data_IF_940416815306
#
_entry.id   IF_940416815306
#
_cell.length_a   1.000
_cell.length_b   1.000
_cell.length_c   1.000
_cell.angle_alpha   90.00
_cell.angle_beta   90.00
_cell.angle_gamma   90.00
#
_symmetry.space_group_name_H-M   'P 1'
#
loop_
_entity.id
_entity.type
_entity.pdbx_description
1 polymer ?
#
# COMPACT_ATOMS: atom_id res chain seq x y z
N UNK A 1 -2.92 6.37 13.27
CA UNK A 1 -3.15 5.79 11.80
C UNK A 1 -3.13 4.53 12.15
N UNK A 2 -3.56 3.16 11.56
CA UNK A 2 -3.23 1.66 11.89
C UNK A 2 -1.95 1.23 11.26
N UNK A 3 -0.83 0.42 11.66
CA UNK A 3 0.00 0.04 10.85
C UNK A 3 0.02 -1.02 10.55
N UNK A 4 -0.77 -1.36 9.45
CA UNK A 4 -1.64 -2.79 8.78
C UNK A 4 -0.03 -3.76 8.63
N UNK A 5 0.77 -3.05 8.11
CA UNK A 5 2.01 -4.13 7.64
C UNK A 5 3.06 -4.16 9.18
N UNK A 6 2.73 -3.92 10.55
CA UNK A 6 3.78 -4.19 11.60
C UNK A 6 3.76 -5.48 11.43
N UNK A 7 4.23 -6.08 12.23
CA UNK A 7 4.91 -7.68 13.10
C UNK A 7 3.76 -7.89 13.74
N UNK A 8 2.69 -7.07 14.43
CA UNK A 8 1.76 -7.62 14.93
C UNK A 8 0.26 -6.51 14.46
N UNK A 9 0.46 -6.42 12.97
CA UNK A 9 -0.60 -5.69 11.85
C UNK A 9 -1.31 -6.63 11.59
N UNK A 10 -2.17 -5.56 11.43
CA UNK A 10 -3.80 -7.11 10.36
C UNK A 10 -3.21 -8.08 9.34
N UNK A 11 -2.09 -7.62 8.99
CA UNK A 11 -1.62 -8.71 7.71
C UNK A 11 -0.88 -9.71 8.26
N UNK A 12 -0.15 -9.65 9.56
CA UNK A 12 0.25 -10.51 9.80
C UNK A 12 -0.18 -11.39 10.79
N UNK A 13 -1.66 -11.07 10.96
CA UNK A 13 -2.58 -11.76 11.48
C UNK A 13 -3.18 -12.25 10.60
N UNK A 14 -3.18 -11.85 9.14
CA UNK A 14 -4.32 -12.55 8.34
C UNK A 14 -3.43 -13.40 7.36
N UNK A 15 -2.39 -13.09 7.38
CA UNK A 15 -1.66 -13.86 5.96
C UNK A 15 -0.18 -14.71 6.78
N UNK A 16 -0.09 -15.76 6.74
CA UNK A 16 0.33 -17.09 7.67
C UNK A 16 1.58 -16.72 6.86
N UNK A 17 2.99 -16.45 7.28
CA UNK A 17 4.20 -16.39 6.45
C UNK A 17 4.40 -15.06 6.08
N UNK A 18 3.12 -13.69 6.66
CA UNK A 18 3.61 -12.58 6.40
C UNK A 18 4.88 -11.86 7.19
N UNK A 19 5.89 -11.30 6.68
CA UNK A 19 6.83 -10.81 7.05
C UNK A 19 6.74 -9.15 6.65
N UNK A 20 6.91 -8.32 7.91
CA UNK A 20 7.07 -7.05 7.71
C UNK A 20 8.23 -6.31 6.65
N UNK A 21 7.87 -5.49 5.57
CA UNK A 21 9.18 -4.90 5.13
C UNK A 21 9.07 -3.55 5.17
N UNK A 22 10.38 -2.96 5.75
CA UNK A 22 10.56 -1.55 6.04
C UNK A 22 9.95 -0.87 4.90
N UNK A 23 10.40 -1.18 4.01
CA UNK A 23 10.13 -0.47 2.42
C UNK A 23 9.35 -0.17 2.24
N UNK A 24 8.02 -1.28 2.79
CA UNK A 24 6.59 -1.32 2.44
C UNK A 24 5.67 -0.49 3.29
N UNK A 25 6.07 -0.36 5.15
CA UNK A 25 5.58 0.37 5.63
C UNK A 25 5.85 2.20 5.59
N UNK A 26 7.28 2.24 5.63
CA UNK A 26 7.75 3.89 4.52
C UNK A 26 6.33 4.48 3.42
N UNK A 27 6.61 3.32 2.36
CA UNK A 27 5.31 3.58 0.72
C UNK A 27 4.13 4.00 1.60
N UNK A 28 4.13 2.84 2.65
CA UNK A 28 2.19 3.04 3.16
C UNK A 28 2.19 4.37 4.09
N UNK A 29 3.32 4.68 5.11
CA UNK A 29 2.82 5.86 5.86
C UNK A 29 2.74 6.88 4.37
N UNK A 30 3.99 7.00 3.78
CA UNK A 30 3.86 8.26 3.03
C UNK A 30 2.97 8.56 2.04
N UNK A 31 2.22 6.86 1.52
CA UNK A 31 0.68 7.14 0.66
C UNK A 31 -0.34 7.96 1.78
N UNK A 32 -0.64 7.50 2.82
CA UNK A 32 -1.54 7.70 3.72
C UNK A 32 -1.26 9.12 4.48
N UNK A 33 -0.45 9.66 4.41
CA UNK A 33 0.06 11.00 4.95
C UNK A 33 -0.56 12.19 3.40
N UNK A 34 -0.06 11.69 2.31
CA UNK A 34 -0.03 12.22 1.21
C UNK A 34 -1.53 12.60 0.81
N UNK A 35 -2.27 11.09 1.08
CA UNK A 35 -4.59 11.58 0.86
C UNK A 35 -4.79 12.20 1.77
N UNK A 36 -4.58 12.20 3.09
CA UNK A 36 -4.31 13.15 4.21
C UNK A 36 -4.72 14.56 3.85
N UNK A 37 -3.62 15.27 3.58
CA UNK A 37 -2.85 16.03 3.16
C UNK A 37 -3.31 16.61 1.65
N UNK A 38 -3.80 15.70 1.22
CA UNK A 38 -4.24 16.17 -0.22
C UNK A 38 -3.13 16.49 -1.31
N UNK A 39 -2.18 16.03 -1.15
CA UNK A 39 -0.60 16.70 -1.95
C UNK A 39 -0.21 15.56 -3.28
N UNK A 40 0.62 15.94 -4.16
CA UNK A 40 1.14 14.85 -4.76
C UNK A 40 2.43 14.22 -4.30
N UNK A 41 2.64 12.96 -4.90
CA UNK A 41 3.82 12.14 -3.77
C UNK A 41 4.18 11.49 -4.91
N UNK A 42 5.37 11.38 -5.16
CA UNK A 42 6.47 10.12 -5.84
C UNK A 42 7.40 9.51 -5.12
N UNK A 43 6.92 8.15 -5.46
CA UNK A 43 7.56 6.94 -4.96
C UNK A 43 8.32 6.07 -5.96
N UNK A 44 9.27 5.95 -5.80
CA UNK A 44 10.30 4.78 -6.58
C UNK A 44 10.10 3.45 -5.24
N UNK A 45 9.65 2.46 -5.90
CA UNK A 45 9.36 1.09 -5.14
C UNK A 45 9.91 0.20 -6.31
N UNK A 46 11.09 -0.57 -5.57
CA UNK A 46 11.54 -1.64 -6.83
C UNK A 46 10.71 -2.85 -6.51
N UNK A 47 10.91 -3.83 -7.15
CA UNK A 47 10.69 -5.29 -7.39
C UNK A 47 10.87 -5.96 -6.13
N UNK A 48 9.43 -6.73 -5.35
CA UNK A 48 9.83 -7.38 -4.26
C UNK A 48 9.27 -6.25 -3.20
N UNK A 49 9.43 -5.52 -3.11
CA UNK A 49 8.77 -4.08 -2.06
C UNK A 49 7.72 -4.44 -1.72
N UNK A 50 6.83 -5.19 -2.29
CA UNK A 50 5.48 -5.13 -1.76
C UNK A 50 4.24 -3.90 -2.79
N UNK A 51 4.67 -2.90 -3.28
CA UNK A 51 4.16 -1.73 -3.61
C UNK A 51 2.78 -1.45 -3.67
N UNK A 52 1.99 -2.91 -4.21
CA UNK A 52 0.74 -3.36 -4.45
C UNK A 52 0.19 -2.89 -3.14
N UNK A 53 0.08 -3.73 -1.78
CA UNK A 53 -0.37 -3.09 -0.94
C UNK A 53 -0.04 -2.04 -0.31
N UNK A 54 0.84 -1.54 -0.59
CA UNK A 54 1.90 -0.22 0.02
C UNK A 54 0.93 1.01 -0.23
N UNK A 55 0.17 0.95 -1.28
CA UNK A 55 -0.71 1.76 -1.32
C UNK A 55 -2.05 1.35 -1.73
N UNK A 56 -2.40 0.10 -1.76
CA UNK A 56 -3.97 -0.57 -1.36
C UNK A 56 -4.79 -0.09 0.08
N UNK A 57 -3.55 -0.47 0.82
CA UNK A 57 -3.98 -0.93 2.21
C UNK A 57 -4.32 0.87 2.93
N UNK A 58 -3.48 1.81 2.45
CA UNK A 58 -3.85 3.69 2.99
C UNK A 58 -5.01 3.57 2.48
N UNK A 59 -5.32 3.26 0.85
CA UNK A 59 -6.12 3.90 0.03
C UNK A 59 -7.66 3.22 0.63
N UNK A 60 -7.97 2.35 0.40
CA UNK A 60 -8.90 1.69 1.18
C UNK A 60 -9.16 1.90 2.79
N UNK A 61 -8.52 2.46 3.46
CA UNK A 61 -8.59 2.65 4.89
C UNK A 61 -8.88 4.66 5.01
N UNK A 62 -8.85 5.00 3.67
CA UNK A 62 -9.29 7.15 3.34
C UNK A 62 -10.75 6.97 3.07
N UNK A 63 -11.54 5.71 3.19
CA UNK A 63 -12.72 6.04 3.07
C UNK A 63 -13.37 7.01 1.97
N UNK A 64 -12.95 7.07 0.66
CA UNK A 64 -12.91 7.87 -0.28
C UNK A 64 -12.87 7.08 -1.69
N UNK A 65 -13.36 7.40 -2.82
CA UNK A 65 -13.16 6.84 -4.22
C UNK A 65 -11.86 6.81 -4.25
N UNK A 66 -11.05 5.90 -4.54
CA UNK A 66 -9.56 5.53 -5.14
C UNK A 66 -9.74 5.09 -6.62
N UNK A 67 -9.15 5.94 -7.58
CA UNK A 67 -8.77 5.14 -8.70
C UNK A 67 -7.23 4.66 -8.88
N UNK A 68 -6.89 3.39 -9.03
CA UNK A 68 -5.41 3.01 -9.66
C UNK A 68 -5.69 2.94 -10.67
N UNK A 69 -4.54 3.63 -11.20
CA UNK A 69 -4.09 3.33 -12.55
C UNK A 69 -2.73 2.84 -12.90
N UNK A 70 -2.67 1.69 -14.51
CA UNK A 70 -1.85 1.39 -14.06
C UNK A 70 -0.98 1.51 -15.50
N UNK A 71 0.16 0.81 -15.81
CA UNK A 71 0.46 0.43 -17.51
C UNK A 71 0.31 -0.29 -18.69
N UNK A 72 -0.74 -1.48 -18.02
CA UNK A 72 -1.17 -2.30 -19.11
C UNK A 72 -2.03 -3.20 -18.58
N UNK A 73 -2.92 -3.57 -19.24
CA UNK A 73 -4.21 -4.71 -18.95
C UNK A 73 -3.65 -5.41 -17.97
N UNK A 74 -2.50 -6.49 -18.50
CA UNK A 74 -2.10 -7.19 -17.49
C UNK A 74 -1.68 -6.94 -15.91
N UNK A 75 -1.20 -5.64 -15.85
CA UNK A 75 -1.25 -5.37 -14.86
C UNK A 75 -2.37 -4.92 -13.77
N UNK A 76 -3.65 -4.58 -14.41
CA UNK A 76 -5.06 -4.64 -14.03
C UNK A 76 -5.57 -5.47 -13.46
N UNK A 77 -5.08 -6.72 -14.56
CA UNK A 77 -5.97 -7.78 -14.23
C UNK A 77 -5.03 -8.76 -12.54
N UNK A 78 -3.75 -8.32 -12.63
CA UNK A 78 -3.13 -8.72 -10.98
C UNK A 78 -3.85 -7.94 -9.62
N UNK A 79 -4.54 -6.96 -10.24
CA UNK A 79 -5.62 -6.24 -9.10
C UNK A 79 -6.55 -6.83 -8.72
N UNK A 80 -7.46 -7.49 -9.61
CA UNK A 80 -8.53 -7.73 -10.18
C UNK A 80 -8.82 -9.32 -9.40
#
# INVERSE_FOLDING_TARGET
MIDDFAADGQLASAIAGFKPREPQRQMAFAVASAIEETRPLVVEAGTGTGKTYAYLAPALRANKKVIISTGSKALQDQLY
#
